data_IF_162283093338
#
_entry.id   IF_162283093338
#
_cell.length_a   1.000
_cell.length_b   1.000
_cell.length_c   1.000
_cell.angle_alpha   90.00
_cell.angle_beta   90.00
_cell.angle_gamma   90.00
#
_symmetry.space_group_name_H-M   'P 1'
#
loop_
_entity.id
_entity.type
_entity.pdbx_description
1 polymer ?
#
# COMPACT_ATOMS: atom_id res chain seq x y z
N UNK A 1 58.12 54.72 -60.96
CA UNK A 1 57.88 55.37 -59.23
C UNK A 1 56.54 55.70 -59.07
N UNK A 2 56.19 55.54 -58.42
CA UNK A 2 54.69 56.41 -57.46
C UNK A 2 53.70 55.52 -57.99
N UNK A 3 52.78 55.06 -56.80
CA UNK A 3 51.46 54.49 -56.80
C UNK A 3 50.11 54.89 -57.40
N UNK A 4 48.94 54.45 -58.43
CA UNK A 4 48.38 54.33 -57.60
C UNK A 4 46.79 54.11 -58.38
N UNK A 5 46.07 53.86 -57.64
CA UNK A 5 44.29 53.47 -58.07
C UNK A 5 43.67 52.66 -59.14
N UNK A 6 42.45 52.76 -58.67
CA UNK A 6 41.37 51.98 -59.75
C UNK A 6 41.41 50.82 -58.99
N UNK A 7 39.60 49.83 -59.12
CA UNK A 7 38.40 50.79 -58.88
C UNK A 7 37.43 49.49 -58.45
N UNK A 8 36.22 50.15 -57.74
CA UNK A 8 35.42 49.12 -56.88
C UNK A 8 35.07 48.04 -58.35
N UNK A 9 34.26 46.90 -58.13
CA UNK A 9 33.49 46.37 -58.38
C UNK A 9 32.94 45.09 -57.27
N UNK A 10 31.60 45.31 -56.90
CA UNK A 10 30.39 44.78 -56.29
C UNK A 10 30.40 43.18 -56.50
N UNK A 11 29.50 42.64 -56.23
CA UNK A 11 28.93 40.92 -56.57
C UNK A 11 29.72 39.73 -56.70
N UNK A 12 29.43 38.87 -55.22
CA UNK A 12 28.62 37.76 -55.30
C UNK A 12 29.54 36.50 -54.74
N UNK A 13 28.92 36.27 -53.93
CA UNK A 13 27.82 34.92 -53.10
C UNK A 13 26.76 35.16 -52.13
N UNK A 14 25.84 34.45 -52.50
CA UNK A 14 25.39 33.12 -52.24
C UNK A 14 25.16 33.08 -50.85
N UNK A 15 24.01 33.17 -50.34
CA UNK A 15 23.82 33.08 -48.98
C UNK A 15 22.66 31.89 -48.98
N UNK A 16 23.59 30.77 -48.85
CA UNK A 16 22.86 29.51 -48.40
C UNK A 16 21.92 29.61 -47.60
N UNK A 17 20.83 29.49 -47.14
CA UNK A 17 20.05 29.81 -46.29
C UNK A 17 19.06 28.24 -46.21
N UNK A 18 19.31 26.98 -45.53
CA UNK A 18 18.73 25.91 -45.22
C UNK A 18 17.31 26.31 -44.90
N UNK A 19 16.16 25.30 -45.88
CA UNK A 19 14.88 25.40 -45.24
C UNK A 19 15.09 24.40 -44.12
N UNK A 20 14.88 25.10 -43.26
CA UNK A 20 14.66 23.95 -42.18
C UNK A 20 12.80 24.29 -41.91
N UNK A 21 12.26 22.63 -43.17
CA UNK A 21 11.04 23.05 -42.13
C UNK A 21 10.62 22.52 -40.86
N UNK A 22 10.11 23.50 -39.99
CA UNK A 22 9.35 23.30 -38.71
C UNK A 22 8.58 22.60 -39.17
N UNK A 23 8.37 21.69 -38.40
CA UNK A 23 7.31 21.00 -37.85
C UNK A 23 6.58 21.36 -36.72
N UNK A 24 5.54 22.11 -36.68
CA UNK A 24 4.91 22.50 -35.47
C UNK A 24 4.03 21.64 -34.87
N UNK A 25 4.55 20.54 -34.14
CA UNK A 25 4.07 19.60 -33.00
C UNK A 25 2.93 20.52 -32.35
N UNK A 26 1.85 20.22 -32.58
CA UNK A 26 0.65 20.85 -31.42
C UNK A 26 1.51 20.89 -30.43
N UNK A 27 1.57 21.78 -29.29
CA UNK A 27 1.68 21.50 -27.92
C UNK A 27 0.96 20.60 -27.26
N UNK A 28 0.99 19.99 -26.80
CA UNK A 28 0.27 18.89 -25.94
C UNK A 28 0.63 19.82 -24.30
N UNK A 29 -0.75 20.81 -24.29
CA UNK A 29 -0.91 21.16 -22.39
C UNK A 29 -1.04 19.39 -21.71
N UNK A 30 -0.02 19.13 -21.58
CA UNK A 30 0.21 17.94 -20.29
C UNK A 30 -0.18 18.92 -18.97
N UNK A 31 -1.47 19.05 -19.04
CA UNK A 31 -1.56 19.85 -17.56
C UNK A 31 -1.12 18.54 -16.82
N UNK A 32 -0.91 19.11 -15.43
CA UNK A 32 -0.07 18.13 -14.81
C UNK A 32 -1.50 17.32 -13.91
N UNK A 33 -1.67 15.09 -14.43
CA UNK A 33 -2.39 14.87 -13.42
C UNK A 33 -2.36 15.44 -12.06
N UNK A 34 -4.08 14.69 -11.69
CA UNK A 34 -4.06 15.17 -10.37
C UNK A 34 -3.12 13.79 -9.75
N UNK A 35 -2.26 14.33 -8.91
CA UNK A 35 -1.57 13.29 -8.24
C UNK A 35 -2.54 12.44 -6.74
N UNK A 36 -3.69 11.19 -7.71
CA UNK A 36 -5.04 10.89 -6.69
C UNK A 36 -5.02 9.22 -6.98
N UNK A 37 -4.49 8.91 -8.22
CA UNK A 37 -4.75 7.25 -8.60
C UNK A 37 -3.26 6.47 -9.14
N UNK A 38 -3.02 5.93 -8.09
CA UNK A 38 -2.30 4.94 -8.26
C UNK A 38 -2.03 3.94 -7.03
N UNK A 39 -3.55 3.59 -6.05
CA UNK A 39 -3.66 2.17 -5.90
C UNK A 39 -4.13 1.62 -6.96
N UNK A 40 -3.65 0.66 -7.36
CA UNK A 40 -4.32 -0.03 -8.48
C UNK A 40 -5.83 -0.37 -8.02
N UNK A 41 -5.98 -0.71 -9.05
CA UNK A 41 -7.75 -1.00 -9.24
C UNK A 41 -8.03 -1.97 -8.50
N UNK A 42 -7.79 -2.81 -7.80
CA UNK A 42 -7.63 -4.26 -7.01
C UNK A 42 -8.77 -4.57 -6.70
N UNK A 43 -9.62 -3.50 -5.54
CA UNK A 43 -10.63 -3.48 -4.75
C UNK A 43 -11.86 -2.98 -6.01
N UNK A 44 -12.84 -3.79 -5.83
CA UNK A 44 -13.89 -3.53 -6.65
C UNK A 44 -15.34 -3.08 -5.39
N UNK A 45 -15.47 -1.87 -6.06
CA UNK A 45 -16.55 -1.70 -4.51
C UNK A 45 -17.80 -2.49 -4.83
N UNK A 46 -18.12 -3.33 -6.04
CA UNK A 46 -18.98 -4.37 -5.56
C UNK A 46 -18.73 -5.28 -5.17
N UNK A 47 -17.60 -5.93 -4.41
CA UNK A 47 -17.27 -7.48 -4.11
C UNK A 47 -18.63 -7.79 -3.36
N UNK A 48 -18.64 -6.92 -2.18
CA UNK A 48 -19.54 -7.40 -0.90
C UNK A 48 -21.02 -8.03 -1.83
N UNK A 49 -21.73 -7.54 -2.98
CA UNK A 49 -22.58 -7.85 -3.64
C UNK A 49 -22.79 -9.25 -4.18
N UNK A 50 -21.71 -9.43 -4.63
CA UNK A 50 -21.18 -11.13 -4.88
C UNK A 50 -21.71 -11.68 -3.79
N UNK A 51 -21.87 -11.65 -2.75
CA UNK A 51 -21.34 -12.53 -1.60
C UNK A 51 -23.37 -13.01 -0.73
N UNK A 52 -23.03 -14.36 -0.85
CA UNK A 52 -23.88 -14.84 -0.04
C UNK A 52 -24.44 -14.53 0.91
N UNK A 53 -25.45 -14.07 1.13
CA UNK A 53 -26.01 -13.44 2.79
C UNK A 53 -25.46 -14.72 4.03
N UNK A 54 -25.56 -14.48 4.97
CA UNK A 54 -25.38 -15.32 6.70
C UNK A 54 -25.54 -14.65 7.47
N UNK A 55 -25.62 -14.99 8.54
CA UNK A 55 -25.60 -14.07 9.67
C UNK A 55 -24.64 -15.22 10.87
N UNK A 56 -23.83 -13.96 11.14
CA UNK A 56 -22.66 -14.76 12.10
C UNK A 56 -23.21 -15.32 13.45
N UNK A 57 -22.76 -16.41 13.94
CA UNK A 57 -23.31 -17.05 14.98
C UNK A 57 -22.18 -17.66 15.91
N UNK A 58 -21.20 -17.20 15.43
CA UNK A 58 -19.84 -17.24 16.70
C UNK A 58 -18.80 -16.50 15.95
N UNK A 59 -18.01 -16.05 16.56
CA UNK A 59 -16.83 -15.68 16.52
C UNK A 59 -15.67 -16.47 17.24
N UNK A 60 -14.82 -17.48 16.31
CA UNK A 60 -13.62 -18.60 16.70
C UNK A 60 -12.71 -17.91 17.12
N UNK A 61 -11.52 -17.33 16.21
CA UNK A 61 -11.14 -16.65 16.40
C UNK A 61 -10.85 -15.36 15.29
N UNK A 62 -9.48 -14.48 15.20
CA UNK A 62 -9.35 -13.16 14.27
C UNK A 62 -9.38 -13.82 13.08
N UNK A 63 -10.34 -14.84 12.44
CA UNK A 63 -10.15 -15.47 11.13
C UNK A 63 -11.18 -16.56 10.33
N UNK A 64 -11.42 -17.11 11.67
CA UNK A 64 -12.57 -18.08 11.90
C UNK A 64 -14.24 -17.84 11.95
N UNK A 65 -14.68 -18.16 11.69
CA UNK A 65 -16.09 -17.91 12.41
C UNK A 65 -17.38 -19.15 11.90
N UNK A 66 -18.64 -19.07 12.46
CA UNK A 66 -19.41 -19.93 12.72
C UNK A 66 -20.64 -18.94 11.91
N UNK A 67 -21.24 -19.26 10.86
CA UNK A 67 -22.46 -18.60 10.09
C UNK A 67 -23.52 -19.82 10.16
N UNK A 68 -24.75 -18.90 10.40
CA UNK A 68 -25.56 -19.93 9.22
C UNK A 68 -26.44 -19.35 8.47
N UNK A 69 -27.11 -19.37 7.60
CA UNK A 69 -27.57 -19.51 6.04
C UNK A 69 -28.97 -18.97 5.98
N UNK A 70 -29.61 -18.49 5.61
CA UNK A 70 -31.04 -18.47 5.15
C UNK A 70 -32.12 -19.33 5.25
N UNK A 71 -31.37 -20.63 4.93
CA UNK A 71 -32.35 -21.81 4.85
C UNK A 71 -31.88 -22.68 6.19
N UNK A 72 -31.10 -22.06 6.74
CA UNK A 72 -30.93 -22.80 8.14
C UNK A 72 -29.75 -23.48 8.17
N UNK A 73 -29.29 -23.59 7.06
CA UNK A 73 -27.82 -24.81 7.34
C UNK A 73 -26.67 -23.57 8.08
N UNK A 74 -25.96 -24.18 8.88
CA UNK A 74 -24.73 -24.00 9.52
C UNK A 74 -23.82 -24.42 8.80
N UNK A 75 -22.20 -23.85 8.82
CA UNK A 75 -21.25 -23.49 8.70
C UNK A 75 -20.12 -23.11 9.36
N UNK A 76 -18.76 -23.57 8.66
CA UNK A 76 -17.37 -22.38 9.87
C UNK A 76 -16.99 -22.30 8.47
N UNK A 77 -16.47 -20.86 8.66
CA UNK A 77 -16.01 -20.55 7.62
C UNK A 77 -14.42 -19.42 7.80
N UNK A 78 -13.02 -19.85 7.20
CA UNK A 78 -12.17 -19.70 7.40
C UNK A 78 -11.79 -18.26 6.25
N UNK A 79 -11.15 -17.37 7.05
CA UNK A 79 -11.22 -16.02 6.24
C UNK A 79 -10.03 -16.38 4.75
N UNK A 80 -9.67 -15.67 3.81
CA UNK A 80 -9.69 -16.06 2.48
C UNK A 80 -8.11 -15.06 2.70
N UNK A 81 -7.25 -15.33 2.40
CA UNK A 81 -6.15 -14.63 2.12
C UNK A 81 -5.45 -13.63 3.14
N UNK A 82 -5.53 -13.91 4.20
CA UNK A 82 -4.83 -13.44 5.40
C UNK A 82 -4.98 -14.44 6.22
N UNK A 83 -3.95 -14.35 7.91
CA UNK A 83 -3.80 -15.60 8.69
C UNK A 83 -3.78 -14.45 10.09
N UNK A 84 -4.64 -14.92 11.16
CA UNK A 84 -3.93 -14.52 12.30
C UNK A 84 -3.05 -15.07 13.43
N UNK A 85 -2.80 -14.69 14.22
CA UNK A 85 -1.86 -15.13 15.25
C UNK A 85 -2.35 -16.35 15.83
N UNK A 86 -2.53 -17.78 16.20
CA UNK A 86 -2.89 -18.52 16.67
C UNK A 86 -3.13 -18.41 17.88
N UNK A 87 -4.19 -19.44 18.81
CA UNK A 87 -4.26 -19.26 20.34
C UNK A 87 -3.11 -19.83 21.14
N UNK A 88 -2.59 -18.26 22.21
CA UNK A 88 -1.68 -18.43 22.88
C UNK A 88 -0.53 -17.82 22.87
N UNK A 89 -0.26 -17.30 21.50
CA UNK A 89 0.59 -16.25 20.76
C UNK A 89 0.04 -15.03 21.16
N UNK A 90 1.14 -13.52 21.13
CA UNK A 90 0.55 -12.47 21.06
C UNK A 90 0.22 -11.91 19.93
N UNK A 91 -1.25 -11.41 20.17
CA UNK A 91 -1.97 -10.67 19.06
C UNK A 91 -3.15 -11.81 18.85
N UNK A 92 -3.03 -12.69 19.26
CA UNK A 92 -4.71 -13.83 18.98
C UNK A 92 -5.54 -13.28 19.80
N UNK A 93 -5.50 -12.58 20.63
CA UNK A 93 -6.76 -12.24 21.56
C UNK A 93 -7.30 -10.92 21.03
N UNK A 94 -6.23 -9.99 20.90
CA UNK A 94 -6.86 -8.60 20.15
C UNK A 94 -7.22 -8.81 18.24
N UNK A 95 -6.86 -9.50 17.73
CA UNK A 95 -7.51 -9.93 16.70
C UNK A 95 -9.01 -10.67 16.82
N UNK A 96 -8.83 -11.21 17.76
CA UNK A 96 -10.34 -12.10 17.97
C UNK A 96 -10.91 -10.86 18.45
N UNK A 97 -10.86 -9.82 19.22
CA UNK A 97 -11.53 -8.93 19.93
C UNK A 97 -12.15 -7.94 18.59
N UNK A 98 -11.04 -7.64 17.45
CA UNK A 98 -11.13 -6.11 16.73
C UNK A 98 -12.29 -7.45 15.53
N UNK A 99 -12.45 -8.64 15.29
CA UNK A 99 -12.69 -9.46 13.93
C UNK A 99 -14.07 -9.54 14.98
N UNK A 100 -14.72 -9.38 16.14
CA UNK A 100 -15.67 -9.35 16.67
C UNK A 100 -16.66 -7.93 16.38
N UNK A 101 -15.39 -6.89 16.66
CA UNK A 101 -16.02 -5.18 16.63
C UNK A 101 -16.92 -5.56 15.17
N UNK A 102 -16.01 -5.43 14.20
CA UNK A 102 -16.18 -5.57 12.74
C UNK A 102 -17.21 -6.67 12.67
N UNK A 103 -17.78 -7.36 12.95
CA UNK A 103 -19.29 -8.46 12.94
C UNK A 103 -20.33 -8.10 14.14
N UNK A 104 -19.99 -6.88 14.51
CA UNK A 104 -20.87 -6.71 15.73
C UNK A 104 -22.32 -6.65 15.03
N UNK A 105 -22.96 -6.43 13.88
CA UNK A 105 -24.07 -6.42 13.11
C UNK A 105 -24.20 -7.78 13.21
N UNK A 106 -23.65 -8.41 13.17
CA UNK A 106 -24.22 -10.16 12.71
C UNK A 106 -23.95 -10.11 11.50
N UNK A 107 -24.85 -9.70 10.55
CA UNK A 107 -25.19 -9.86 9.26
C UNK A 107 -23.83 -9.51 8.15
N UNK A 108 -23.59 -10.72 7.50
CA UNK A 108 -22.52 -10.45 6.31
C UNK A 108 -22.88 -11.48 5.18
N UNK A 109 -22.50 -11.01 3.89
CA UNK A 109 -21.66 -11.07 2.80
C UNK A 109 -20.76 -12.35 2.48
N UNK A 110 -20.67 -13.29 2.23
CA UNK A 110 -19.45 -14.22 1.98
C UNK A 110 -19.24 -14.25 0.54
N UNK A 111 -18.18 -13.89 0.00
CA UNK A 111 -17.58 -14.18 -1.28
C UNK A 111 -16.88 -14.99 -1.47
N UNK A 112 -16.95 -16.29 -2.52
CA UNK A 112 -15.94 -17.28 -2.49
C UNK A 112 -15.31 -16.90 -3.82
N UNK A 113 -13.80 -17.14 -3.54
CA UNK A 113 -13.04 -17.18 -4.41
C UNK A 113 -13.08 -18.34 -5.55
N UNK A 114 -12.42 -19.40 -5.79
CA UNK A 114 -11.56 -20.51 -6.34
C UNK A 114 -12.45 -21.58 -5.81
N UNK A 115 -12.09 -22.12 -4.24
CA UNK A 115 -12.36 -23.20 -3.84
C UNK A 115 -12.91 -22.79 -3.03
N UNK A 116 -14.38 -23.75 -2.27
CA UNK A 116 -15.74 -23.83 -2.18
C UNK A 116 -15.41 -24.28 -0.55
N UNK A 117 -14.56 -25.06 -0.46
CA UNK A 117 -13.60 -25.72 1.10
C UNK A 117 -12.36 -26.02 1.51
N UNK A 118 -11.55 -25.97 2.44
CA UNK A 118 -10.49 -26.50 2.72
C UNK A 118 -10.57 -27.98 3.24
N UNK A 119 -9.42 -28.77 3.17
CA UNK A 119 -9.12 -29.64 3.59
C UNK A 119 -9.38 -30.05 4.59
N UNK A 120 -10.12 -29.49 5.85
CA UNK A 120 -10.89 -29.74 6.95
C UNK A 120 -12.19 -29.77 7.17
N UNK A 121 -13.26 -29.44 6.09
CA UNK A 121 -14.25 -29.12 5.59
C UNK A 121 -15.23 -27.58 5.86
N UNK A 122 -14.10 -26.62 6.05
CA UNK A 122 -14.57 -25.48 6.69
C UNK A 122 -14.96 -24.63 5.10
N UNK A 123 -15.88 -23.78 5.02
CA UNK A 123 -15.83 -22.68 3.65
C UNK A 123 -14.67 -21.65 3.50
N UNK A 124 -14.51 -21.98 2.74
CA UNK A 124 -13.08 -20.67 2.63
C UNK A 124 -13.91 -19.22 1.48
N UNK A 125 -13.49 -18.54 2.79
CA UNK A 125 -14.78 -16.79 1.90
C UNK A 125 -13.91 -15.54 2.46
N UNK A 126 -14.68 -14.48 1.17
CA UNK A 126 -13.91 -13.01 1.90
C UNK A 126 -15.38 -13.01 2.55
N UNK A 127 -15.29 -12.10 3.34
CA UNK A 127 -15.93 -11.67 4.51
C UNK A 127 -16.15 -10.19 4.43
N UNK A 128 -17.50 -10.05 4.00
CA UNK A 128 -18.22 -8.38 3.70
C UNK A 128 -19.19 -8.12 4.89
N UNK A 129 -19.13 -7.36 5.55
CA UNK A 129 -20.73 -6.62 6.56
C UNK A 129 -21.86 -6.08 5.42
N UNK A 130 -22.89 -6.00 5.65
CA UNK A 130 -24.02 -5.64 4.99
C UNK A 130 -23.76 -3.74 4.45
N UNK A 131 -22.82 -3.37 5.55
CA UNK A 131 -22.58 -1.72 5.33
C UNK A 131 -21.08 -1.92 4.41
N UNK A 132 -20.97 -2.69 3.20
CA UNK A 132 -20.19 -2.80 2.47
C UNK A 132 -18.47 -2.70 3.10
N UNK A 133 -18.20 -3.09 4.47
CA UNK A 133 -16.75 -3.02 4.65
C UNK A 133 -16.56 -4.35 4.73
N UNK A 134 -15.08 -4.37 4.02
CA UNK A 134 -14.45 -5.80 3.23
C UNK A 134 -13.75 -6.08 4.74
N UNK A 135 -13.72 -7.12 5.65
CA UNK A 135 -13.21 -7.18 7.15
C UNK A 135 -11.83 -8.01 6.80
N UNK A 136 -11.51 -8.90 6.21
CA UNK A 136 -10.47 -9.30 5.71
C UNK A 136 -9.34 -7.93 5.85
N UNK A 137 -9.59 -7.17 4.64
CA UNK A 137 -8.92 -6.33 4.48
C UNK A 137 -8.68 -5.25 5.69
N UNK A 138 -9.57 -4.77 6.22
CA UNK A 138 -9.44 -4.37 7.55
C UNK A 138 -8.66 -4.45 8.42
N UNK A 139 -8.47 -6.30 8.94
CA UNK A 139 -7.79 -6.67 9.93
C UNK A 139 -6.72 -6.72 9.22
N UNK A 140 -5.94 -6.92 8.22
CA UNK A 140 -5.17 -6.58 7.50
C UNK A 140 -4.52 -4.98 7.53
N UNK A 141 -5.12 -3.81 7.22
CA UNK A 141 -4.97 -3.09 7.57
C UNK A 141 -4.75 -2.08 9.06
N UNK A 142 -5.09 -2.87 9.57
CA UNK A 142 -4.93 -2.08 11.01
C UNK A 142 -4.01 -3.06 11.71
N UNK A 143 -3.33 -4.09 11.11
CA UNK A 143 -1.90 -4.91 11.41
C UNK A 143 -2.79 -5.99 12.54
N UNK A 144 -3.90 -6.91 12.34
CA UNK A 144 -4.32 -8.34 13.13
C UNK A 144 -4.20 -8.83 12.51
N UNK A 145 -3.77 -8.81 11.42
CA UNK A 145 -3.64 -10.14 10.19
C UNK A 145 -2.59 -10.02 9.34
N UNK A 146 -1.67 -11.32 9.00
CA UNK A 146 -0.95 -11.16 8.37
C UNK A 146 -1.37 -11.72 6.24
N UNK A 147 -0.90 -11.34 5.40
CA UNK A 147 -1.23 -11.14 4.57
C UNK A 147 -0.72 -12.41 3.98
N UNK A 148 -1.87 -13.29 3.71
CA UNK A 148 -1.33 -15.01 3.46
C UNK A 148 -1.83 -14.96 1.89
N UNK A 149 -0.80 -16.35 1.20
CA UNK A 149 -0.89 -16.93 -0.32
C UNK A 149 -1.17 -17.64 -0.33
N UNK A 150 -2.78 -18.43 -0.53
CA UNK A 150 -3.12 -20.12 -0.90
C UNK A 150 -4.10 -19.68 -2.35
N UNK A 151 -3.42 -20.86 -2.71
CA UNK A 151 -3.29 -21.11 -4.25
C UNK A 151 -4.49 -21.89 -4.01
N UNK A 152 -5.46 -22.31 -5.02
CA UNK A 152 -5.90 -21.10 -6.41
C UNK A 152 -6.32 -19.93 -5.92
N UNK A 153 -6.91 -19.50 -4.29
CA UNK A 153 -7.81 -18.16 -3.56
C UNK A 153 -6.59 -17.25 -3.42
N UNK A 154 -6.25 -16.72 -4.65
CA UNK A 154 -5.76 -15.63 -4.37
C UNK A 154 -5.94 -14.37 -5.30
N UNK A 155 -7.35 -14.26 -5.32
CA UNK A 155 -7.87 -12.97 -6.06
C UNK A 155 -7.48 -11.65 -5.82
N UNK A 156 -7.15 -11.49 -4.13
CA UNK A 156 -6.73 -10.51 -3.74
C UNK A 156 -5.68 -10.14 -2.88
N UNK A 157 -4.84 -11.49 -3.47
CA UNK A 157 -3.43 -11.71 -2.47
C UNK A 157 -2.62 -10.36 -2.44
N UNK A 158 -2.06 -9.87 -3.99
CA UNK A 158 -1.55 -8.39 -3.66
C UNK A 158 -1.47 -6.86 -3.04
N UNK A 159 -3.40 -7.38 -3.00
CA UNK A 159 -3.20 -6.34 -2.25
C UNK A 159 -3.86 -6.23 -0.72
N UNK A 160 -3.70 -7.69 0.04
CA UNK A 160 -3.29 -7.49 1.20
C UNK A 160 -2.05 -7.62 1.63
N UNK A 161 -1.14 -7.94 0.71
CA UNK A 161 0.25 -7.60 0.87
C UNK A 161 0.32 -6.42 0.77
N UNK A 162 -0.15 -5.74 0.23
CA UNK A 162 -0.24 -4.06 -0.07
C UNK A 162 -0.47 -3.11 1.10
N UNK A 163 -1.64 -4.07 2.00
CA UNK A 163 -1.82 -3.54 3.00
C UNK A 163 -1.07 -3.81 4.46
N UNK A 164 -0.56 -5.11 4.36
CA UNK A 164 0.49 -5.59 5.50
C UNK A 164 1.40 -4.20 5.68
N UNK A 165 1.97 -4.10 4.34
CA UNK A 165 3.15 -3.98 3.85
C UNK A 165 3.49 -2.38 4.35
N UNK A 166 2.13 -1.66 4.23
CA UNK A 166 1.44 -0.12 5.23
C UNK A 166 1.49 -0.27 6.58
N UNK A 167 1.05 -1.56 6.92
CA UNK A 167 0.51 -1.73 8.36
C UNK A 167 1.73 -1.56 9.14
N UNK A 168 2.99 -2.53 8.60
CA UNK A 168 4.37 -2.79 9.30
C UNK A 168 4.69 -1.42 9.13
N UNK A 169 5.19 -0.79 8.01
CA UNK A 169 5.71 0.50 8.04
C UNK A 169 4.87 1.97 8.84
N UNK A 170 3.81 1.71 9.26
CA UNK A 170 2.94 2.54 10.08
C UNK A 170 2.87 2.05 11.64
N UNK A 171 3.62 1.08 12.03
CA UNK A 171 4.02 -0.18 13.20
C UNK A 171 2.04 -0.24 13.23
N UNK A 172 0.82 -0.74 12.86
CA UNK A 172 -0.35 -0.56 13.11
C UNK A 172 -0.60 -2.41 13.96
N UNK A 173 -1.66 -2.33 14.63
CA UNK A 173 -1.72 -3.03 15.47
C UNK A 173 -0.76 -3.89 16.25
N UNK A 174 -1.59 -5.41 17.12
CA UNK A 174 -1.04 -5.79 17.28
C UNK A 174 0.17 -6.45 16.87
N UNK A 175 0.42 -6.91 15.69
CA UNK A 175 1.39 -7.30 15.24
C UNK A 175 2.87 -6.79 14.50
N UNK A 176 2.58 -5.67 14.43
CA UNK A 176 3.67 -4.31 13.91
C UNK A 176 3.81 -3.56 15.45
N UNK A 177 2.96 -3.06 16.25
CA UNK A 177 3.44 -2.48 17.21
C UNK A 177 5.09 -2.46 18.37
N UNK A 178 5.72 -4.15 17.89
CA UNK A 178 7.09 -4.05 19.12
C UNK A 178 8.18 -3.99 18.02
N UNK A 179 7.46 -3.36 16.05
CA UNK A 179 8.97 -3.30 15.72
C UNK A 179 9.37 -2.02 16.09
N UNK A 180 8.52 -0.93 16.81
CA UNK A 180 8.26 0.49 17.11
C UNK A 180 10.07 0.23 18.31
N UNK A 181 9.39 -0.84 19.12
CA UNK A 181 10.35 -0.86 20.29
C UNK A 181 11.46 -1.25 20.47
N UNK A 182 11.92 -1.59 19.35
CA UNK A 182 13.42 -2.04 18.72
C UNK A 182 13.60 -1.41 17.34
N UNK A 183 12.86 -0.47 16.66
CA UNK A 183 13.46 0.37 16.29
C UNK A 183 14.06 1.77 16.71
N UNK A 184 13.83 2.10 18.05
CA UNK A 184 14.00 2.97 18.60
C UNK A 184 15.75 2.95 19.09
N UNK A 185 16.46 1.93 19.20
CA UNK A 185 18.11 1.74 19.56
C UNK A 185 18.78 1.46 18.34
N UNK A 186 18.37 0.96 17.30
CA UNK A 186 19.28 0.73 16.02
C UNK A 186 18.90 -0.19 14.34
N UNK A 187 18.50 1.22 14.07
CA UNK A 187 18.68 0.76 12.54
C UNK A 187 17.25 1.56 11.84
N UNK A 188 17.29 2.59 11.84
CA UNK A 188 16.66 3.56 10.65
C UNK A 188 17.06 3.95 9.45
N UNK A 189 16.98 3.36 8.58
CA UNK A 189 18.13 3.81 7.43
C UNK A 189 17.95 5.27 7.16
N UNK A 190 18.90 5.79 7.22
CA UNK A 190 19.30 7.36 7.57
C UNK A 190 18.88 7.91 6.50
N UNK A 191 18.00 9.32 6.57
CA UNK A 191 17.05 9.82 5.64
C UNK A 191 17.66 10.50 5.05
N UNK A 192 18.84 10.64 5.67
CA UNK A 192 20.06 11.64 5.33
C UNK A 192 21.60 11.39 5.81
N UNK A 193 22.30 11.19 4.83
CA UNK A 193 23.63 11.13 5.15
C UNK A 193 24.61 12.58 5.10
N UNK A 194 25.04 12.91 6.53
CA UNK A 194 26.13 14.10 6.88
C UNK A 194 27.59 14.16 6.40
N UNK A 195 28.11 14.30 5.39
CA UNK A 195 29.43 14.13 4.87
C UNK A 195 30.21 15.22 5.22
N UNK A 196 29.57 16.85 5.09
CA UNK A 196 30.22 17.56 5.09
C UNK A 196 30.05 18.18 6.40
N UNK A 197 29.40 17.48 7.40
CA UNK A 197 28.61 18.64 8.62
C UNK A 197 28.35 17.38 9.58
N UNK A 198 27.46 17.92 10.58
CA UNK A 198 26.64 16.85 11.31
C UNK A 198 25.39 16.83 11.26
N UNK A 199 25.15 15.65 11.76
CA UNK A 199 23.29 14.87 11.46
C UNK A 199 22.87 15.96 13.32
N UNK A 200 22.00 16.26 12.89
CA UNK A 200 20.79 17.54 14.07
C UNK A 200 19.21 17.25 13.11
N UNK A 201 18.52 16.46 13.99
CA UNK A 201 17.21 16.21 14.07
C UNK A 201 17.49 15.67 12.07
N UNK A 202 16.59 16.39 11.44
CA UNK A 202 16.46 15.50 10.34
C UNK A 202 17.34 16.22 9.33
N UNK A 203 18.15 16.85 9.72
CA UNK A 203 19.32 18.13 9.05
C UNK A 203 20.44 17.71 8.74
N UNK A 204 21.87 17.81 8.05
CA UNK A 204 22.75 18.55 8.80
C UNK A 204 23.50 19.72 8.75
N UNK A 205 24.02 19.97 10.23
CA UNK A 205 24.25 21.37 10.15
C UNK A 205 26.11 21.18 10.01
N UNK A 206 26.23 22.60 10.01
CA UNK A 206 28.20 22.86 9.91
C UNK A 206 28.55 22.47 11.76
N UNK A 207 29.74 21.25 11.42
CA UNK A 207 30.43 21.00 12.66
C UNK A 207 30.01 22.31 13.75
N UNK A 208 30.85 23.70 13.38
CA UNK A 208 30.88 24.91 14.28
C UNK A 208 29.28 24.79 14.86
N UNK A 209 28.17 24.49 14.67
CA UNK A 209 26.86 25.16 15.23
C UNK A 209 26.80 24.02 15.98
N UNK A 210 25.66 24.52 17.38
CA UNK A 210 25.26 23.56 18.17
C UNK A 210 23.91 22.78 17.56
N UNK A 211 23.73 21.50 17.78
CA UNK A 211 22.30 21.08 18.06
C UNK A 211 21.42 21.54 18.62
N UNK A 212 20.09 21.76 18.29
CA UNK A 212 18.91 22.06 19.63
C UNK A 212 18.07 21.33 18.84
N UNK A 213 17.77 20.67 18.47
CA UNK A 213 17.04 19.43 17.83
C UNK A 213 17.76 18.24 18.58
N UNK A 214 16.37 17.67 19.12
CA UNK A 214 16.51 15.90 19.52
C UNK A 214 17.02 15.11 17.82
N UNK A 215 17.53 14.04 18.66
CA UNK A 215 17.25 12.72 17.56
C UNK A 215 16.70 12.75 16.52
N UNK A 216 17.41 13.15 15.32
CA UNK A 216 16.11 12.15 14.33
C UNK A 216 16.65 11.29 13.49
N UNK A 217 16.06 11.64 12.01
CA UNK A 217 16.73 10.68 10.64
C UNK A 217 17.83 11.13 10.17
N UNK A 218 18.80 11.79 10.51
CA UNK A 218 20.18 12.41 9.68
C UNK A 218 20.97 11.66 10.41
N UNK A 219 22.09 10.67 10.07
CA UNK A 219 23.12 10.30 10.38
C UNK A 219 24.78 10.84 10.16
N UNK A 220 25.54 10.42 10.69
CA UNK A 220 27.22 10.88 10.18
C UNK A 220 27.47 10.23 9.16
N UNK A 221 27.69 10.49 8.56
CA UNK A 221 28.95 10.01 7.31
C UNK A 221 30.19 10.31 6.62
#
# INVERSE_FOLDING_TARGET
MTLTLYSRATLTTLMLLFVLSGCSAPGINLEPFPNDQAMPLIYNPDLCREGTPASVTKIIDGDTIDVEFPDGQQARVRYIGMDTAERGEACFKEATDRNAELLESGEVRLVKDTNDHDRYGRLVRYICTDDNVFVDAQLVTEGYARAFRFYPDVRFADYFQSLEDDAAQNARGCLHRNATENSDASDSACCKMCRNGKACGDSCIPWTQQCHSEAGCACQG
#
